data_IF_354595275949
#
_entry.id   IF_354595275949
#
_cell.length_a   1.000
_cell.length_b   1.000
_cell.length_c   1.000
_cell.angle_alpha   90.00
_cell.angle_beta   90.00
_cell.angle_gamma   90.00
#
_symmetry.space_group_name_H-M   'P 1'
#
loop_
_entity.id
_entity.type
_entity.pdbx_description
1 polymer ?
#
# COMPACT_ATOMS: atom_id res chain seq x y z
N UNK A 1 13.70 -16.33 -3.49
CA UNK A 1 14.35 -14.61 -3.55
C UNK A 1 15.56 -13.94 -3.17
N UNK A 2 16.20 -13.35 -3.20
CA UNK A 2 17.36 -12.68 -3.06
C UNK A 2 17.04 -11.40 -2.04
N UNK A 3 17.12 -10.62 -1.04
CA UNK A 3 17.08 -9.47 -0.96
C UNK A 3 18.45 -8.96 -0.96
N UNK A 4 18.57 -7.29 -1.89
CA UNK A 4 19.82 -6.66 -1.93
C UNK A 4 20.29 -6.34 -0.17
N UNK A 5 21.76 -6.83 -0.02
CA UNK A 5 21.87 -6.18 1.51
C UNK A 5 23.27 -5.80 1.70
N UNK A 6 23.68 -4.76 2.71
CA UNK A 6 25.01 -3.95 2.56
C UNK A 6 25.57 -4.88 4.29
N UNK A 7 26.56 -4.93 4.46
CA UNK A 7 27.50 -5.85 5.26
C UNK A 7 28.35 -4.55 5.44
N UNK A 8 28.54 -4.14 6.58
CA UNK A 8 29.63 -3.49 7.41
C UNK A 8 30.78 -4.52 7.61
N UNK A 9 32.12 -4.84 7.13
CA UNK A 9 33.22 -5.40 7.43
C UNK A 9 34.13 -4.80 8.12
N UNK A 10 34.49 -4.88 9.26
CA UNK A 10 35.86 -4.33 10.11
C UNK A 10 36.57 -5.00 9.62
N UNK A 11 37.92 -5.28 9.33
CA UNK A 11 39.19 -6.10 9.53
C UNK A 11 39.47 -5.62 10.49
N UNK A 12 39.27 -6.60 11.75
CA UNK A 12 40.09 -6.28 13.11
C UNK A 12 41.31 -7.15 12.76
N UNK A 13 42.02 -6.89 12.21
CA UNK A 13 43.64 -6.96 12.69
C UNK A 13 44.09 -7.70 10.93
N UNK A 14 43.49 -7.11 10.42
CA UNK A 14 43.75 -7.76 8.59
C UNK A 14 44.76 -6.68 8.58
N UNK A 15 46.39 -7.63 8.27
CA UNK A 15 47.57 -6.77 8.04
C UNK A 15 47.77 -6.21 7.12
N UNK A 16 46.97 -7.35 5.48
CA UNK A 16 47.14 -6.77 4.28
C UNK A 16 45.89 -5.82 3.96
N UNK A 17 46.49 -4.52 2.90
CA UNK A 17 45.21 -4.13 2.12
C UNK A 17 44.34 -4.37 1.66
N UNK A 18 42.83 -3.77 1.92
CA UNK A 18 41.53 -4.33 0.72
C UNK A 18 42.20 -3.45 -0.51
N UNK A 19 41.99 -4.07 -1.29
CA UNK A 19 41.97 -3.45 -2.99
C UNK A 19 41.03 -3.49 -3.67
N UNK A 20 40.40 -1.88 -3.96
CA UNK A 20 38.77 -2.21 -4.78
C UNK A 20 39.32 -1.39 -5.67
N UNK A 21 37.83 -1.07 -7.10
CA UNK A 21 38.47 -0.46 -7.93
C UNK A 21 36.73 0.59 -8.17
N UNK A 22 37.40 1.93 -7.95
CA UNK A 22 36.11 3.40 -7.93
C UNK A 22 36.59 4.00 -9.35
N UNK A 23 34.90 4.58 -9.40
CA UNK A 23 35.18 5.80 -10.45
C UNK A 23 36.07 6.89 -10.37
N UNK A 24 36.20 7.43 -11.22
CA UNK A 24 36.95 8.97 -10.88
C UNK A 24 36.05 9.74 -10.23
N UNK A 25 34.43 9.48 -10.85
CA UNK A 25 33.75 10.65 -10.11
C UNK A 25 32.96 10.11 -8.72
N UNK A 26 33.14 9.31 -8.35
CA UNK A 26 33.15 8.72 -6.72
C UNK A 26 34.36 8.75 -5.86
N UNK A 27 35.26 9.07 -6.04
CA UNK A 27 36.62 9.67 -5.38
C UNK A 27 36.41 10.36 -4.46
N UNK A 28 35.90 10.29 -3.04
CA UNK A 28 35.84 11.25 -2.10
C UNK A 28 36.79 12.42 -1.95
N UNK A 29 36.59 13.70 -1.49
CA UNK A 29 37.53 14.83 -1.52
C UNK A 29 37.12 15.82 0.03
N UNK A 30 37.73 15.54 0.07
CA UNK A 30 39.28 14.83 0.28
C UNK A 30 39.16 13.30 0.30
N UNK A 31 40.36 13.24 -0.02
CA UNK A 31 40.90 11.52 -0.27
C UNK A 31 41.14 11.22 1.37
N UNK A 32 40.39 10.03 2.08
CA UNK A 32 40.63 9.57 3.11
C UNK A 32 42.21 9.15 3.71
N UNK A 33 42.78 9.66 4.63
CA UNK A 33 43.98 9.18 5.23
C UNK A 33 44.62 7.83 4.54
N UNK A 34 43.41 7.07 5.22
CA UNK A 34 43.96 5.52 4.79
C UNK A 34 43.87 4.89 3.52
N UNK A 35 43.41 5.67 2.62
CA UNK A 35 43.31 5.56 1.07
C UNK A 35 44.41 6.05 0.65
N UNK A 36 44.68 4.76 -0.29
CA UNK A 36 45.79 5.14 -1.31
C UNK A 36 45.52 4.74 -2.62
N UNK A 37 46.00 5.58 -3.79
CA UNK A 37 46.01 5.43 -4.81
C UNK A 37 46.59 4.23 -5.66
N UNK A 38 46.51 2.86 -5.71
CA UNK A 38 47.30 2.07 -6.40
C UNK A 38 47.70 2.32 -8.04
N UNK A 39 46.54 2.28 -8.75
CA UNK A 39 46.65 2.77 -10.18
C UNK A 39 45.69 3.18 -10.88
N UNK A 40 46.12 4.20 -12.19
CA UNK A 40 44.63 5.05 -12.40
C UNK A 40 44.56 4.43 -14.36
N UNK A 41 43.16 4.49 -13.80
CA UNK A 41 42.76 4.01 -15.36
C UNK A 41 42.17 5.03 -16.14
N UNK A 42 41.18 5.18 -17.30
CA UNK A 42 40.70 5.97 -18.15
C UNK A 42 39.65 6.75 -17.28
N UNK A 43 38.58 5.90 -17.10
CA UNK A 43 37.82 5.98 -15.70
C UNK A 43 37.66 5.58 -14.68
N UNK A 44 38.58 4.89 -13.66
CA UNK A 44 38.83 4.64 -12.47
C UNK A 44 40.19 4.31 -12.18
N UNK A 45 40.26 4.18 -10.90
CA UNK A 45 41.08 4.25 -9.93
C UNK A 45 41.05 3.21 -8.93
N UNK A 46 42.34 2.40 -8.92
CA UNK A 46 42.46 1.00 -7.73
C UNK A 46 42.98 1.95 -6.67
N UNK A 47 42.21 1.38 -5.66
CA UNK A 47 42.41 2.40 -4.25
C UNK A 47 42.87 1.33 -3.13
N UNK A 48 43.72 1.46 -2.37
CA UNK A 48 44.19 0.41 -1.52
C UNK A 48 44.16 1.22 -0.15
N UNK A 49 43.55 0.00 0.38
CA UNK A 49 42.79 0.83 2.06
C UNK A 49 43.47 0.28 3.47
N UNK A 50 43.78 0.56 4.16
CA UNK A 50 44.33 -0.40 5.42
C UNK A 50 43.27 0.29 6.85
N UNK A 51 42.87 -0.95 7.52
CA UNK A 51 42.41 -0.27 8.53
C UNK A 51 40.99 -0.01 8.77
N UNK A 52 39.99 0.15 7.74
CA UNK A 52 39.08 0.66 7.76
C UNK A 52 37.36 -0.17 7.53
N UNK A 53 36.38 0.09 7.99
CA UNK A 53 35.46 -0.44 8.17
C UNK A 53 34.49 0.11 6.44
N UNK A 54 34.31 -1.16 5.78
CA UNK A 54 34.04 -0.86 4.68
C UNK A 54 32.40 -1.69 4.38
N UNK A 55 32.06 -1.13 3.52
CA UNK A 55 30.20 -1.77 3.34
C UNK A 55 30.57 -2.28 2.20
N UNK A 56 30.16 -4.19 1.82
CA UNK A 56 29.69 -4.75 0.94
C UNK A 56 29.05 -5.03 0.87
N UNK A 57 28.56 -5.04 -0.44
CA UNK A 57 27.23 -5.02 -0.88
C UNK A 57 26.76 -7.03 -1.44
N UNK A 58 26.17 -7.29 -0.64
CA UNK A 58 25.53 -8.68 -0.38
C UNK A 58 23.93 -8.92 -0.60
N UNK A 59 23.94 -10.49 -0.54
CA UNK A 59 22.60 -10.56 -0.75
C UNK A 59 22.19 -11.66 0.31
N UNK A 60 21.17 -11.35 1.01
CA UNK A 60 20.65 -12.57 1.71
C UNK A 60 18.81 -12.82 1.54
N UNK A 61 18.88 -14.38 1.93
CA UNK A 61 17.67 -14.90 1.20
C UNK A 61 16.22 -14.59 1.96
N UNK A 62 15.36 -14.19 1.26
CA UNK A 62 14.13 -13.68 1.88
C UNK A 62 13.22 -14.67 2.48
N UNK A 63 12.76 -13.88 3.74
CA UNK A 63 12.33 -15.63 4.64
C UNK A 63 10.84 -15.61 4.16
N UNK A 64 10.24 -14.52 3.27
CA UNK A 64 9.07 -14.17 2.55
C UNK A 64 8.61 -14.22 1.19
N UNK A 65 8.58 -15.85 0.29
CA UNK A 65 8.35 -15.61 -1.04
C UNK A 65 7.53 -15.69 -1.55
N UNK A 66 6.10 -15.40 -0.77
CA UNK A 66 4.73 -15.15 -0.96
C UNK A 66 4.32 -14.12 -1.14
N UNK A 67 3.74 -13.10 -2.29
CA UNK A 67 3.02 -11.87 -2.84
C UNK A 67 2.23 -11.81 -3.22
N UNK A 68 1.35 -10.62 -3.59
CA UNK A 68 0.39 -10.44 -4.65
C UNK A 68 0.79 -9.33 -5.19
N UNK A 69 0.94 -9.85 -6.67
CA UNK A 69 1.27 -9.29 -8.01
C UNK A 69 0.27 -8.53 -8.97
N UNK A 70 0.41 -7.73 -9.60
CA UNK A 70 -0.26 -7.30 -10.74
C UNK A 70 -0.15 -8.80 -11.54
N UNK A 71 -1.20 -8.97 -12.60
CA UNK A 71 -1.14 -10.01 -13.82
C UNK A 71 0.16 -10.06 -14.45
N UNK A 72 0.80 -10.83 -14.23
CA UNK A 72 2.44 -11.61 -15.54
C UNK A 72 2.04 -10.94 -16.95
N UNK A 73 3.51 -9.58 -17.08
CA UNK A 73 3.15 -9.61 -18.34
C UNK A 73 2.03 -8.15 -18.23
N UNK A 74 1.21 -7.47 -17.61
CA UNK A 74 0.73 -5.76 -17.43
C UNK A 74 1.67 -5.37 -16.49
N UNK A 75 2.19 -4.09 -17.26
CA UNK A 75 2.97 -2.84 -16.61
C UNK A 75 2.00 -1.87 -16.66
N UNK A 76 1.78 -1.39 -15.90
CA UNK A 76 0.93 0.08 -15.38
C UNK A 76 2.34 1.05 -16.46
N UNK A 77 3.36 1.06 -16.46
CA UNK A 77 4.51 1.97 -17.09
C UNK A 77 3.98 1.90 -18.20
N UNK A 78 3.68 1.16 -19.00
CA UNK A 78 3.85 1.30 -20.48
C UNK A 78 1.98 2.00 -20.87
N UNK A 79 1.23 2.60 -20.00
CA UNK A 79 -0.53 2.55 -20.54
C UNK A 79 -0.07 4.68 -20.61
N UNK A 80 1.03 5.33 -19.83
CA UNK A 80 1.23 6.70 -19.95
C UNK A 80 2.54 7.11 -19.97
N UNK A 81 3.00 8.29 -20.21
CA UNK A 81 4.31 8.54 -20.32
C UNK A 81 4.72 8.94 -18.67
N UNK A 82 5.21 7.51 -18.18
CA UNK A 82 5.33 7.52 -16.81
C UNK A 82 7.05 7.23 -16.53
N UNK A 83 7.77 7.79 -17.36
CA UNK A 83 9.54 8.03 -17.34
C UNK A 83 9.57 8.39 -15.88
N UNK A 84 10.67 7.63 -15.06
CA UNK A 84 11.34 7.96 -13.54
C UNK A 84 9.57 8.19 -13.06
N UNK A 85 8.38 7.85 -12.69
CA UNK A 85 7.47 7.80 -11.73
C UNK A 85 7.72 6.41 -11.22
N UNK A 86 7.20 6.43 -9.65
CA UNK A 86 7.42 5.48 -8.57
C UNK A 86 5.83 4.24 -9.06
N UNK A 87 6.28 3.20 -8.95
CA UNK A 87 5.16 2.02 -9.35
C UNK A 87 3.76 2.06 -8.30
N UNK A 88 4.03 2.62 -7.37
CA UNK A 88 2.44 2.62 -6.83
C UNK A 88 1.72 3.99 -7.71
N UNK A 89 2.36 5.67 -8.03
CA UNK A 89 2.05 6.13 -9.12
C UNK A 89 1.40 5.55 -10.11
N UNK A 90 2.31 4.91 -11.13
CA UNK A 90 1.82 3.90 -12.08
C UNK A 90 0.32 3.71 -12.21
N UNK A 91 0.61 2.75 -11.04
CA UNK A 91 -0.60 1.96 -10.26
C UNK A 91 -2.07 3.14 -10.63
N UNK A 92 -1.71 3.88 -9.85
CA UNK A 92 -2.62 5.65 -9.15
C UNK A 92 -2.98 5.61 -10.52
N UNK A 93 -2.52 5.89 -11.53
CA UNK A 93 -3.27 6.70 -12.98
C UNK A 93 -3.98 5.83 -13.83
N UNK A 94 -3.46 4.78 -13.87
CA UNK A 94 -3.99 3.30 -14.20
C UNK A 94 -5.67 3.24 -13.67
N UNK A 95 -5.44 2.59 -12.40
CA UNK A 95 -6.61 2.64 -11.22
C UNK A 95 -7.65 3.53 -10.84
N UNK A 96 -7.22 4.52 -11.27
CA UNK A 96 -7.78 5.93 -11.79
C UNK A 96 -8.54 6.59 -13.05
N UNK A 97 -8.24 6.04 -13.66
CA UNK A 97 -8.81 5.68 -15.33
C UNK A 97 -9.78 4.47 -15.33
N UNK A 98 -9.45 3.37 -14.83
CA UNK A 98 -10.15 2.19 -15.31
C UNK A 98 -11.51 2.60 -14.40
N UNK A 99 -11.66 3.13 -12.97
CA UNK A 99 -12.76 3.70 -12.29
C UNK A 99 -13.55 4.94 -12.92
N UNK A 100 -12.96 5.86 -13.75
CA UNK A 100 -13.89 6.49 -14.50
C UNK A 100 -14.39 5.71 -16.01
N UNK A 101 -13.28 5.05 -15.99
CA UNK A 101 -14.27 4.15 -17.31
C UNK A 101 -15.62 3.62 -16.64
N UNK A 102 -15.27 2.74 -15.78
CA UNK A 102 -16.54 2.24 -14.95
C UNK A 102 -17.74 3.12 -14.88
N UNK A 103 -17.70 4.09 -14.92
CA UNK A 103 -19.17 5.42 -14.70
C UNK A 103 -19.95 4.90 -16.18
N UNK A 104 -19.68 4.07 -17.60
CA UNK A 104 -20.22 3.91 -18.58
C UNK A 104 -20.94 5.24 -19.40
N UNK A 105 -20.45 6.22 -18.52
CA UNK A 105 -20.84 7.74 -19.82
C UNK A 105 -19.70 8.48 -20.32
N UNK A 106 -19.52 9.24 -21.17
CA UNK A 106 -18.43 9.96 -21.89
C UNK A 106 -18.09 11.16 -20.47
N UNK A 107 -16.71 11.23 -20.20
CA UNK A 107 -16.05 11.89 -19.60
C UNK A 107 -16.18 12.80 -19.58
N UNK A 108 -16.12 13.84 -21.05
CA UNK A 108 -16.25 15.07 -21.78
C UNK A 108 -17.91 16.01 -20.79
N UNK A 109 -18.72 15.17 -21.48
CA UNK A 109 -20.02 14.94 -20.65
C UNK A 109 -20.13 15.59 -19.47
N UNK A 110 -19.42 14.84 -18.47
CA UNK A 110 -19.81 14.83 -16.98
C UNK A 110 -18.75 16.51 -16.39
N UNK A 111 -17.35 16.79 -17.43
CA UNK A 111 -16.89 17.60 -17.51
C UNK A 111 -17.73 19.19 -17.74
N UNK A 112 -18.23 18.90 -18.59
CA UNK A 112 -20.03 20.03 -19.62
C UNK A 112 -20.60 20.10 -18.24
N UNK A 113 -21.31 19.57 -17.22
CA UNK A 113 -21.89 19.31 -16.40
C UNK A 113 -21.67 19.70 -15.06
N UNK A 114 -20.33 19.48 -14.10
CA UNK A 114 -19.76 20.16 -13.36
C UNK A 114 -18.60 20.88 -13.25
N UNK A 115 -19.17 22.04 -12.54
CA UNK A 115 -17.81 23.26 -12.74
C UNK A 115 -16.72 22.38 -12.17
N UNK A 116 -15.25 23.02 -12.58
CA UNK A 116 -14.12 22.30 -11.88
C UNK A 116 -13.98 22.20 -10.61
N UNK A 117 -14.41 23.32 -10.04
CA UNK A 117 -14.10 23.22 -8.68
C UNK A 117 -15.10 22.29 -7.65
N UNK A 118 -16.15 21.66 -8.43
CA UNK A 118 -16.92 20.63 -7.57
C UNK A 118 -16.21 19.10 -7.89
N UNK A 119 -15.19 18.67 -8.46
CA UNK A 119 -14.51 17.99 -8.30
C UNK A 119 -13.80 17.68 -7.03
N UNK A 120 -13.58 16.68 -6.33
CA UNK A 120 -12.74 16.39 -4.98
C UNK A 120 -11.91 15.21 -5.54
N UNK A 121 -10.07 15.18 -4.97
CA UNK A 121 -9.78 13.78 -5.04
C UNK A 121 -9.32 13.65 -3.91
N UNK A 122 -9.54 12.59 -3.09
CA UNK A 122 -9.13 11.84 -2.01
C UNK A 122 -8.34 10.92 -2.64
N UNK A 123 -6.88 10.81 -2.03
CA UNK A 123 -6.31 9.41 -3.09
C UNK A 123 -4.90 9.72 -2.35
N UNK A 124 -4.69 8.41 -1.74
CA UNK A 124 -2.89 8.15 -1.36
C UNK A 124 -2.65 6.86 -1.09
N UNK A 125 -1.56 6.78 -0.19
CA UNK A 125 -0.50 5.56 -0.27
C UNK A 125 -0.12 5.33 1.44
N UNK A 126 -0.61 5.14 2.05
CA UNK A 126 -0.38 4.44 3.23
C UNK A 126 1.37 4.31 3.66
N UNK A 127 2.06 3.79 2.81
CA UNK A 127 3.62 3.53 3.20
C UNK A 127 4.29 4.96 2.00
N UNK A 128 3.53 5.67 1.05
CA UNK A 128 4.33 6.41 0.21
C UNK A 128 4.92 6.07 -0.57
N UNK A 129 5.95 6.33 -1.17
CA UNK A 129 6.92 5.88 -2.19
C UNK A 129 8.05 5.51 -2.16
N UNK A 130 8.53 3.84 -1.84
CA UNK A 130 9.60 3.46 -0.92
C UNK A 130 10.64 3.12 -2.14
N UNK A 131 9.94 2.93 -3.22
CA UNK A 131 10.52 2.78 -4.78
C UNK A 131 11.68 3.27 -4.88
N UNK A 132 12.68 2.70 -5.75
CA UNK A 132 14.09 3.65 -6.32
C UNK A 132 13.54 4.57 -6.96
N UNK A 133 12.24 5.28 -7.71
CA UNK A 133 12.33 6.28 -7.86
C UNK A 133 11.48 7.51 -7.05
N UNK A 134 11.05 6.94 -5.61
CA UNK A 134 10.65 7.63 -4.68
C UNK A 134 11.27 7.93 -3.66
N UNK A 135 10.86 7.32 -2.10
CA UNK A 135 11.92 8.30 -1.16
C UNK A 135 13.05 6.50 -1.29
N UNK A 136 12.59 5.34 -1.36
CA UNK A 136 13.59 4.44 -1.12
C UNK A 136 15.05 5.13 -2.05
N UNK A 137 14.98 5.44 -2.92
CA UNK A 137 16.37 5.37 -3.80
C UNK A 137 17.14 7.15 -3.45
N UNK A 138 16.15 8.11 -3.13
CA UNK A 138 16.47 9.30 -2.41
C UNK A 138 17.30 8.62 -0.93
N UNK A 139 16.88 8.25 -0.39
CA UNK A 139 17.56 7.41 1.18
C UNK A 139 19.01 6.88 0.76
N UNK A 140 18.69 6.31 -0.08
CA UNK A 140 19.76 5.24 -0.14
C UNK A 140 20.90 5.42 -0.89
N UNK A 141 20.42 6.75 -1.79
CA UNK A 141 21.60 7.63 -3.18
C UNK A 141 23.26 7.17 -2.36
N UNK A 142 23.15 8.17 -1.40
CA UNK A 142 24.49 8.16 -0.66
C UNK A 142 25.18 6.98 -0.38
N UNK A 143 24.45 5.93 -0.47
CA UNK A 143 25.24 4.71 0.51
C UNK A 143 25.16 3.88 -1.22
N UNK A 144 24.88 4.37 -2.10
CA UNK A 144 25.12 3.76 -3.31
C UNK A 144 25.86 4.69 -4.35
N UNK A 145 26.68 5.78 -3.79
CA UNK A 145 27.67 6.44 -4.26
C UNK A 145 26.43 7.46 -5.84
N UNK A 146 25.66 7.17 -5.63
CA UNK A 146 24.53 8.09 -6.38
C UNK A 146 24.01 9.62 -5.76
N UNK A 147 24.12 10.46 -6.75
CA UNK A 147 23.36 11.87 -6.84
C UNK A 147 21.99 11.27 -6.09
N UNK A 148 20.89 12.25 -5.53
CA UNK A 148 19.42 12.52 -5.41
C UNK A 148 18.92 12.92 -6.50
N UNK A 149 18.04 12.55 -6.89
CA UNK A 149 17.22 13.43 -7.87
C UNK A 149 16.24 14.24 -7.32
N UNK A 150 16.08 15.10 -8.13
CA UNK A 150 14.76 16.32 -8.04
C UNK A 150 13.69 16.09 -7.28
N UNK A 151 12.99 14.61 -8.60
CA UNK A 151 12.05 14.66 -8.25
C UNK A 151 11.66 13.22 -7.28
N UNK A 152 12.91 12.74 -6.55
CA UNK A 152 12.53 11.60 -6.04
C UNK A 152 11.54 12.28 -4.34
N UNK A 153 12.54 13.17 -4.24
CA UNK A 153 11.57 14.02 -2.77
C UNK A 153 10.31 13.90 -2.50
N UNK A 154 9.50 14.93 -3.91
CA UNK A 154 8.19 15.21 -4.11
C UNK A 154 7.09 14.13 -4.37
N UNK A 155 7.74 12.80 -5.56
CA UNK A 155 6.76 11.77 -5.74
C UNK A 155 7.29 10.65 -4.82
N UNK A 156 7.72 10.71 -3.49
CA UNK A 156 8.02 10.27 -3.00
C UNK A 156 6.63 10.20 -1.59
N UNK A 157 6.09 11.23 -1.60
CA UNK A 157 4.83 11.34 -0.24
C UNK A 157 3.67 10.83 -0.55
N UNK A 158 2.99 10.78 0.51
CA UNK A 158 1.59 9.85 0.92
C UNK A 158 0.95 9.99 -0.42
N UNK A 159 0.73 11.43 -0.20
CA UNK A 159 -0.88 12.41 -0.74
C UNK A 159 -0.34 12.49 -2.59
N UNK A 160 0.56 12.02 -3.34
CA UNK A 160 1.07 12.14 -4.01
C UNK A 160 -0.07 11.27 -5.46
N UNK A 161 -0.88 10.29 -5.12
CA UNK A 161 -1.82 9.47 -5.53
C UNK A 161 -3.04 10.77 -6.06
N UNK A 162 -3.47 11.59 -5.25
CA UNK A 162 -4.09 12.49 -5.32
C UNK A 162 -3.98 13.52 -6.57
N UNK A 163 -2.72 14.08 -6.51
CA UNK A 163 -2.18 14.90 -7.29
C UNK A 163 -1.91 14.49 -8.97
N UNK A 164 -1.71 12.84 -8.92
CA UNK A 164 -1.39 12.30 -10.09
C UNK A 164 -2.67 12.08 -10.87
N UNK A 165 -3.50 12.15 -10.01
CA UNK A 165 -5.52 11.63 -10.50
C UNK A 165 -5.03 12.88 -11.04
N UNK A 166 -5.56 13.65 -10.42
CA UNK A 166 -5.32 15.82 -10.69
C UNK A 166 -5.01 15.96 -12.09
N UNK A 167 -3.84 15.62 -11.91
CA UNK A 167 -2.41 16.29 -13.52
C UNK A 167 -3.33 15.52 -14.35
N UNK A 168 -3.30 14.10 -14.33
CA UNK A 168 -3.28 13.11 -15.45
C UNK A 168 -4.77 13.16 -16.26
N UNK A 169 -5.97 13.03 -15.09
CA UNK A 169 -7.00 12.82 -15.31
C UNK A 169 -8.02 13.87 -15.48
N UNK A 170 -7.70 14.63 -14.28
CA UNK A 170 -9.12 15.35 -14.00
C UNK A 170 -9.03 16.68 -14.33
N UNK A 171 -7.88 16.97 -14.14
CA UNK A 171 -7.30 18.76 -14.10
C UNK A 171 -8.72 19.72 -13.38
N UNK A 172 -9.26 18.88 -12.62
CA UNK A 172 -9.60 19.90 -11.51
C UNK A 172 -9.22 20.91 -10.59
N UNK A 173 -9.59 21.86 -10.10
CA UNK A 173 -9.64 23.13 -9.28
C UNK A 173 -10.32 22.53 -8.05
N UNK A 174 -10.79 21.73 -7.19
CA UNK A 174 -11.49 21.40 -5.99
C UNK A 174 -11.17 21.14 -5.20
N UNK A 175 -10.79 20.51 -4.31
CA UNK A 175 -10.52 19.69 -2.76
C UNK A 175 -9.54 18.48 -3.54
N UNK A 176 -8.50 18.56 -3.33
CA UNK A 176 -7.03 17.45 -3.47
C UNK A 176 -6.44 17.08 -2.36
N UNK A 177 -6.37 15.41 -1.97
CA UNK A 177 -5.30 15.42 -0.48
C UNK A 177 -5.80 14.32 -0.36
N UNK A 178 -5.46 13.57 0.86
CA UNK A 178 -5.42 12.25 1.46
C UNK A 178 -5.51 12.33 2.98
N UNK A 179 -6.42 11.31 3.76
CA UNK A 179 -5.91 11.18 4.93
C UNK A 179 -4.98 10.11 5.16
N UNK A 180 -4.04 9.84 5.86
CA UNK A 180 -3.10 8.95 5.96
C UNK A 180 -3.71 7.62 7.43
N UNK A 181 -4.36 6.61 7.43
CA UNK A 181 -4.38 5.62 8.81
C UNK A 181 -4.40 4.51 8.19
N UNK A 182 -3.20 4.00 7.98
CA UNK A 182 -2.56 2.92 7.85
C UNK A 182 -3.34 1.77 6.84
N UNK A 183 -3.94 0.88 6.95
CA UNK A 183 -5.07 -0.23 6.43
C UNK A 183 -6.38 0.77 6.52
N UNK A 184 -6.72 1.94 7.08
CA UNK A 184 -8.07 2.16 7.08
C UNK A 184 -8.01 3.54 6.07
N UNK A 185 -6.56 3.89 5.65
CA UNK A 185 -6.34 5.17 4.66
C UNK A 185 -7.77 5.22 3.27
N UNK A 186 -7.93 3.92 3.00
CA UNK A 186 -9.11 3.97 1.82
C UNK A 186 -10.46 4.66 2.63
N UNK A 187 -10.93 4.14 3.70
CA UNK A 187 -12.03 4.72 4.54
C UNK A 187 -12.22 5.87 4.82
N UNK A 188 -10.84 6.35 5.33
CA UNK A 188 -10.54 8.03 5.92
C UNK A 188 -11.09 8.70 4.31
N UNK A 189 -10.36 8.56 3.65
CA UNK A 189 -10.63 8.88 1.96
C UNK A 189 -12.13 9.26 1.15
N UNK A 190 -12.83 8.29 1.44
CA UNK A 190 -13.94 7.69 1.17
C UNK A 190 -15.03 8.41 2.28
N UNK A 191 -14.79 8.56 3.51
CA UNK A 191 -15.27 9.58 4.35
C UNK A 191 -15.01 11.72 3.94
N UNK A 192 -14.11 11.54 3.31
CA UNK A 192 -14.14 12.96 2.50
C UNK A 192 -15.02 13.00 1.45
N UNK A 193 -14.50 12.04 0.69
CA UNK A 193 -15.28 12.50 -0.68
C UNK A 193 -17.17 12.12 -0.21
N UNK A 194 -17.54 11.39 0.56
CA UNK A 194 -18.92 11.25 1.18
C UNK A 194 -19.51 12.64 1.67
N UNK A 195 -18.37 13.10 2.58
CA UNK A 195 -19.02 14.30 2.98
C UNK A 195 -18.88 15.87 2.35
N UNK A 196 -17.70 15.82 1.13
CA UNK A 196 -17.81 16.85 0.54
C UNK A 196 -19.25 16.85 -0.40
N UNK A 197 -19.63 15.40 -1.18
CA UNK A 197 -21.06 15.23 -1.46
C UNK A 197 -22.32 15.79 -0.67
N UNK A 198 -22.50 15.58 0.49
CA UNK A 198 -23.29 15.34 1.15
C UNK A 198 -23.38 16.54 1.54
N UNK A 199 -22.37 17.27 1.73
CA UNK A 199 -22.37 19.29 2.17
C UNK A 199 -22.72 20.17 1.06
N UNK A 200 -22.69 19.31 -0.64
CA UNK A 200 -22.70 20.57 -1.71
C UNK A 200 -21.47 20.70 -1.76
N UNK A 201 -20.82 20.43 -1.20
CA UNK A 201 -19.04 21.36 -1.71
C UNK A 201 -18.34 20.60 -3.30
N UNK A 202 -18.98 19.26 -3.35
CA UNK A 202 -18.14 18.46 -4.54
C UNK A 202 -19.96 17.79 -5.15
N UNK A 203 -19.66 17.42 -6.44
CA UNK A 203 -20.77 16.78 -7.13
C UNK A 203 -20.19 15.70 -7.75
N UNK A 204 -19.16 15.18 -7.65
CA UNK A 204 -18.27 14.26 -7.99
C UNK A 204 -16.87 14.18 -6.81
N UNK A 205 -16.48 13.19 -6.32
CA UNK A 205 -15.23 12.84 -5.82
C UNK A 205 -14.69 11.39 -6.64
N UNK A 206 -13.45 11.56 -6.57
CA UNK A 206 -12.48 10.44 -6.92
C UNK A 206 -11.83 9.99 -6.05
N UNK A 207 -11.93 9.00 -5.08
CA UNK A 207 -11.73 8.51 -4.01
C UNK A 207 -10.72 7.19 -4.34
N UNK A 208 -9.63 7.03 -3.39
CA UNK A 208 -8.84 5.70 -3.52
C UNK A 208 -7.50 5.25 -2.77
N UNK A 209 -6.70 4.23 -2.79
CA UNK A 209 -5.58 4.17 -2.69
C UNK A 209 -4.89 3.13 -3.51
N UNK A 210 -3.28 3.05 -3.32
CA UNK A 210 -2.31 2.79 -4.32
C UNK A 210 -1.15 2.86 -3.49
N UNK A 211 -1.02 1.30 -3.62
CA UNK A 211 0.24 0.82 -2.86
C UNK A 211 1.14 -0.42 -3.61
N UNK A 212 2.77 -0.11 -3.71
CA UNK A 212 3.37 -0.75 -3.95
C UNK A 212 4.39 -1.12 -3.19
N UNK A 213 4.31 -1.92 -1.84
CA UNK A 213 5.05 -2.22 -0.92
C UNK A 213 6.06 -3.43 -0.68
N UNK A 214 5.68 -4.06 -2.26
CA UNK A 214 6.73 -4.93 -2.38
C UNK A 214 8.16 -4.81 -2.64
N UNK A 215 8.96 -3.70 -1.58
CA UNK A 215 10.52 -3.80 -1.53
C UNK A 215 11.08 -4.39 -0.57
N UNK A 216 12.14 -4.28 -0.08
CA UNK A 216 13.06 -5.35 0.81
C UNK A 216 12.44 -4.22 1.97
N UNK A 217 13.00 -3.36 1.88
CA UNK A 217 12.91 -2.20 3.46
C UNK A 217 11.16 -2.78 3.97
N UNK A 218 10.00 -2.71 3.35
CA UNK A 218 8.88 -2.85 3.68
C UNK A 218 8.26 -4.88 4.11
N UNK A 219 9.47 -5.42 3.36
CA UNK A 219 9.39 -6.85 3.75
C UNK A 219 9.90 -6.99 4.76
N UNK A 220 11.25 -6.23 5.28
CA UNK A 220 11.87 -6.44 6.33
C UNK A 220 11.39 -6.05 7.64
N UNK A 221 10.29 -4.96 7.41
CA UNK A 221 9.69 -4.07 8.84
C UNK A 221 8.76 -4.75 9.45
N UNK A 222 7.65 -5.88 8.21
CA UNK A 222 6.76 -6.59 8.94
C UNK A 222 7.35 -7.84 9.20
N UNK A 223 8.75 -8.33 8.20
CA UNK A 223 9.04 -9.66 9.11
C UNK A 223 9.46 -9.27 10.82
N UNK A 224 10.18 -8.42 10.79
CA UNK A 224 10.72 -8.11 12.00
C UNK A 224 9.46 -7.70 13.36
N UNK A 225 8.12 -7.13 12.50
CA UNK A 225 7.14 -7.40 13.62
C UNK A 225 6.14 -8.58 13.69
N UNK A 226 7.13 -9.83 13.11
CA UNK A 226 6.17 -11.07 12.72
C UNK A 226 4.75 -11.29 12.21
N UNK A 227 4.50 -10.54 11.40
CA UNK A 227 3.44 -9.82 10.85
C UNK A 227 3.09 -10.72 9.59
N UNK A 228 4.35 -11.06 9.08
CA UNK A 228 4.34 -12.08 7.33
C UNK A 228 4.16 -13.81 7.87
N UNK A 229 3.41 -13.84 6.56
CA UNK A 229 3.25 -15.27 6.45
C UNK A 229 5.02 -15.56 5.37
N UNK A 230 5.74 -16.00 6.68
CA UNK A 230 6.95 -16.42 6.25
C UNK A 230 7.22 -18.34 5.88
N UNK A 231 8.18 -18.31 5.01
CA UNK A 231 8.12 -19.64 4.19
C UNK A 231 8.42 -20.63 5.55
N UNK A 232 8.60 -20.30 6.69
CA UNK A 232 9.72 -21.40 7.62
C UNK A 232 8.12 -21.77 7.97
N UNK A 233 6.95 -20.71 8.82
CA UNK A 233 5.85 -20.38 9.49
C UNK A 233 4.61 -21.52 8.50
N UNK A 234 4.73 -21.31 7.14
CA UNK A 234 3.53 -21.58 5.93
C UNK A 234 3.88 -23.42 6.45
N UNK A 235 5.41 -23.35 5.97
CA UNK A 235 5.94 -24.71 5.46
C UNK A 235 5.53 -25.69 7.31
N UNK A 236 5.58 -25.20 8.78
CA UNK A 236 5.27 -25.82 9.70
C UNK A 236 3.51 -25.68 10.09
N UNK A 237 2.55 -25.04 9.10
CA UNK A 237 1.09 -25.04 9.63
C UNK A 237 0.54 -25.87 8.43
N UNK A 238 1.21 -25.88 6.85
CA UNK A 238 0.80 -27.42 6.31
C UNK A 238 1.57 -28.48 6.22
N UNK A 239 2.41 -28.71 7.38
CA UNK A 239 3.49 -30.12 7.78
C UNK A 239 3.75 -30.13 6.47
N UNK A 240 4.64 -30.03 6.01
CA UNK A 240 5.02 -29.72 4.51
C UNK A 240 6.88 -30.93 4.72
N UNK A 241 7.13 -31.39 4.24
CA UNK A 241 7.65 -32.87 3.99
C UNK A 241 9.00 -32.03 4.08
N UNK A 242 10.56 -32.19 3.99
CA UNK A 242 11.68 -31.43 3.49
C UNK A 242 11.82 -31.54 2.42
N UNK A 243 11.88 -30.56 1.21
CA UNK A 243 11.96 -30.41 -0.13
C UNK A 243 10.46 -30.16 -0.71
N UNK A 244 9.79 -30.20 -0.17
CA UNK A 244 8.18 -29.53 -0.55
C UNK A 244 8.12 -28.08 -0.43
N UNK A 245 7.21 -27.55 -1.90
CA UNK A 245 7.22 -26.24 -1.99
C UNK A 245 6.13 -25.95 -1.27
N UNK A 246 6.23 -24.41 -0.87
CA UNK A 246 5.34 -23.63 -0.29
C UNK A 246 4.03 -23.07 -1.22
N UNK A 247 2.87 -23.42 -0.96
CA UNK A 247 2.22 -22.76 -1.95
C UNK A 247 1.86 -21.51 -1.68
N UNK A 248 2.12 -20.71 -2.75
CA UNK A 248 2.09 -19.01 -2.20
C UNK A 248 0.54 -18.64 -2.51
N UNK A 249 -0.23 -19.58 -2.91
CA UNK A 249 -1.52 -19.37 -2.98
C UNK A 249 -2.39 -19.55 -1.80
N UNK A 250 -2.25 -20.75 -1.34
CA UNK A 250 -2.55 -20.47 -0.15
C UNK A 250 -1.73 -19.78 1.46
N UNK A 251 -1.04 -18.75 1.08
CA UNK A 251 -0.13 -17.95 2.37
C UNK A 251 -1.23 -16.80 2.95
N UNK A 252 -2.68 -16.65 2.31
CA UNK A 252 -3.46 -15.30 3.00
C UNK A 252 -4.77 -16.28 3.24
N UNK A 253 -5.12 -16.11 4.87
CA UNK A 253 -5.58 -17.25 4.96
C UNK A 253 -6.88 -16.65 6.44
N UNK A 254 -7.67 -15.44 6.21
CA UNK A 254 -8.13 -14.81 6.63
C UNK A 254 -8.77 -15.14 7.91
N UNK A 255 -9.78 -16.49 7.60
CA UNK A 255 -10.20 -17.20 8.94
C UNK A 255 -10.07 -18.51 9.28
N UNK A 256 -8.78 -19.14 8.48
CA UNK A 256 -8.55 -20.55 8.56
C UNK A 256 -7.18 -20.39 9.15
N UNK A 257 -6.61 -21.52 9.32
CA UNK A 257 -5.11 -21.80 10.34
C UNK A 257 -4.43 -21.17 9.29
N UNK A 258 -4.11 -20.09 10.30
CA UNK A 258 -3.07 -19.12 9.72
C UNK A 258 -1.57 -18.82 10.35
N UNK A 259 -0.51 -17.98 9.61
CA UNK A 259 0.36 -17.44 10.77
C UNK A 259 0.81 -16.15 9.96
N UNK A 260 0.17 -15.30 9.56
CA UNK A 260 0.74 -14.18 9.23
C UNK A 260 -0.13 -13.33 7.47
N UNK A 261 0.06 -12.52 7.49
CA UNK A 261 -0.87 -11.89 5.90
C UNK A 261 0.31 -12.29 4.78
N UNK A 262 -0.02 -11.84 3.48
CA UNK A 262 0.92 -11.52 2.22
C UNK A 262 0.75 -10.24 1.87
N UNK A 263 1.92 -9.75 1.98
CA UNK A 263 2.16 -8.13 0.75
C UNK A 263 1.65 -8.12 -0.59
N UNK A 264 0.63 -7.34 -0.81
CA UNK A 264 0.16 -7.20 -2.15
C UNK A 264 0.36 -5.95 -2.99
N UNK A 265 0.79 -5.65 -4.05
CA UNK A 265 0.09 -4.47 -4.83
C UNK A 265 -0.74 -3.97 -5.13
N UNK A 266 -1.19 -3.42 -4.98
CA UNK A 266 -2.81 -2.84 -5.40
C UNK A 266 -3.01 -1.60 -5.66
N UNK A 267 -3.91 -0.87 -6.51
CA UNK A 267 -4.64 0.49 -6.83
C UNK A 267 -5.87 0.09 -6.87
N UNK A 268 -7.05 0.75 -6.04
CA UNK A 268 -8.43 0.44 -5.66
C UNK A 268 -8.96 2.22 -5.70
N UNK A 269 -9.97 2.04 -6.83
CA UNK A 269 -10.71 3.40 -6.76
C UNK A 269 -12.06 3.32 -7.02
N UNK A 270 -12.58 4.61 -6.13
CA UNK A 270 -14.04 5.00 -7.02
C UNK A 270 -14.35 6.06 -7.01
N UNK A 271 -15.54 6.23 -8.03
CA UNK A 271 -15.54 7.65 -8.47
C UNK A 271 -17.40 7.84 -7.59
N UNK A 272 -17.48 8.55 -6.76
CA UNK A 272 -18.30 8.79 -5.90
C UNK A 272 -19.00 10.08 -7.00
N UNK A 273 -20.55 10.40 -7.10
CA UNK A 273 -21.40 11.26 -7.45
C UNK A 273 -22.39 11.40 -6.74
N UNK A 274 -23.12 12.70 -6.73
CA UNK A 274 -24.50 12.84 -6.28
C UNK A 274 -25.49 12.22 -7.00
N UNK A 275 -26.74 12.12 -6.12
CA UNK A 275 -27.87 11.13 -7.04
C UNK A 275 -27.99 11.22 -7.66
N UNK A 276 -28.44 12.75 -8.46
CA UNK A 276 -29.19 13.84 -9.20
C UNK A 276 -28.29 13.84 -10.72
N UNK A 277 -26.56 14.14 -10.33
CA UNK A 277 -26.20 13.86 -11.37
C UNK A 277 -26.05 12.51 -11.92
N UNK A 278 -25.95 11.26 -11.18
CA UNK A 278 -25.75 10.28 -11.49
C UNK A 278 -26.64 9.68 -12.64
N UNK A 279 -28.20 9.95 -11.95
CA UNK A 279 -29.11 9.82 -12.73
C UNK A 279 -29.79 10.50 -13.89
N UNK A 280 -29.46 11.39 -14.17
CA UNK A 280 -29.54 12.59 -15.13
C UNK A 280 -28.32 12.49 -16.10
N UNK A 281 -27.04 11.92 -16.23
CA UNK A 281 -26.16 11.65 -16.99
C UNK A 281 -26.31 9.97 -17.61
N UNK A 282 -27.32 9.45 -16.67
CA UNK A 282 -27.04 7.47 -17.14
C UNK A 282 -25.85 6.94 -16.40
N UNK A 283 -25.18 6.88 -15.73
CA UNK A 283 -24.18 6.50 -15.15
C UNK A 283 -24.55 5.66 -14.92
N UNK A 284 -23.75 4.21 -14.82
CA UNK A 284 -23.75 3.24 -14.27
C UNK A 284 -23.21 3.30 -13.22
N UNK A 285 -24.46 2.72 -11.82
CA UNK A 285 -24.64 2.87 -10.58
C UNK A 285 -24.37 1.30 -10.16
N UNK A 286 -23.07 0.91 -8.79
CA UNK A 286 -22.73 -0.14 -8.99
C UNK A 286 -23.10 -0.45 -7.27
N UNK A 287 -23.28 0.89 -6.24
CA UNK A 287 -23.98 0.97 -5.31
C UNK A 287 -24.30 2.69 -4.83
N UNK A 288 -24.67 2.33 -3.75
CA UNK A 288 -24.46 4.01 -2.74
C UNK A 288 -23.83 3.91 -1.57
N UNK A 289 -22.82 4.55 -1.19
CA UNK A 289 -22.11 4.88 -0.08
C UNK A 289 -23.50 5.66 1.35
N UNK A 290 -24.12 5.03 1.98
CA UNK A 290 -24.73 5.64 2.73
C UNK A 290 -24.18 6.08 4.10
N UNK A 291 -23.55 5.91 4.47
CA UNK A 291 -21.95 6.18 5.68
C UNK A 291 -20.65 5.82 5.56
N UNK A 292 -19.93 6.17 6.16
CA UNK A 292 -18.57 5.83 6.76
C UNK A 292 -18.12 6.11 7.66
N UNK A 293 -18.12 4.97 8.79
CA UNK A 293 -17.71 5.44 10.69
C UNK A 293 -16.79 4.89 10.90
N UNK A 294 -16.09 5.98 11.32
CA UNK A 294 -14.27 6.09 11.92
C UNK A 294 -14.10 6.58 13.13
N UNK A 295 -13.63 5.51 14.15
CA UNK A 295 -13.61 5.60 15.43
C UNK A 295 -12.40 4.81 15.72
N UNK A 296 -11.59 5.68 16.62
CA UNK A 296 -10.12 5.67 17.27
C UNK A 296 -10.83 4.20 18.41
N UNK A 297 -9.17 3.61 18.39
CA UNK A 297 -9.56 2.32 19.52
C UNK A 297 -9.44 2.70 21.26
N UNK A 298 -9.34 3.71 21.42
CA UNK A 298 -9.04 4.57 22.73
C UNK A 298 -7.25 4.26 23.23
N UNK A 299 -7.17 3.90 24.45
CA UNK A 299 -6.48 3.32 24.76
C UNK A 299 -5.47 1.71 24.78
N UNK A 300 -4.94 1.88 24.19
CA UNK A 300 -4.27 0.81 23.27
C UNK A 300 -2.92 1.38 22.89
N UNK A 301 -1.93 0.18 23.48
CA UNK A 301 -0.56 -0.05 23.63
C UNK A 301 0.06 -0.88 22.32
N UNK A 302 -1.06 -1.72 21.87
CA UNK A 302 -0.27 -2.79 20.66
C UNK A 302 -1.28 -2.29 19.19
N UNK A 303 -0.91 -2.01 18.67
CA UNK A 303 -1.52 -2.52 17.03
C UNK A 303 -2.49 -3.66 16.77
N UNK A 304 -2.30 -4.91 17.30
CA UNK A 304 -2.58 -6.00 17.20
C UNK A 304 -3.78 -6.20 18.32
N UNK A 305 -4.01 -5.28 19.90
CA UNK A 305 -4.64 -5.52 20.30
C UNK A 305 -6.39 -5.38 19.65
N UNK A 306 -7.07 -5.84 20.47
CA UNK A 306 -8.36 -5.49 20.23
C UNK A 306 -8.94 -4.00 20.63
N UNK A 307 -9.43 -2.83 20.40
CA UNK A 307 -9.91 -1.79 20.47
C UNK A 307 -11.76 -1.55 20.54
N UNK A 308 -12.15 -0.94 21.37
CA UNK A 308 -13.75 -0.38 21.51
C UNK A 308 -13.50 0.19 20.28
N UNK A 309 -13.09 0.71 19.05
CA UNK A 309 -13.60 1.53 18.30
C UNK A 309 -13.89 0.16 17.66
N UNK A 310 -13.26 -0.25 17.36
CA UNK A 310 -13.66 -1.25 15.81
C UNK A 310 -15.47 -1.77 16.34
N UNK A 311 -15.65 -2.15 17.61
CA UNK A 311 -17.01 -2.69 18.13
C UNK A 311 -17.61 -1.17 17.38
N UNK A 312 -17.60 0.02 17.70
CA UNK A 312 -18.45 1.20 17.53
C UNK A 312 -18.65 1.37 16.07
N UNK A 313 -17.88 1.38 15.18
CA UNK A 313 -17.77 1.34 14.14
C UNK A 313 -18.52 0.16 13.49
N UNK A 314 -18.50 -0.57 13.80
CA UNK A 314 -19.38 -1.89 12.79
C UNK A 314 -20.90 -1.79 13.65
N UNK A 315 -21.27 -1.37 14.76
CA UNK A 315 -22.05 -1.23 15.49
C UNK A 315 -23.38 -0.39 14.59
N UNK A 316 -22.23 1.12 14.93
CA UNK A 316 -23.27 2.54 14.05
C UNK A 316 -23.16 2.10 12.77
N UNK A 317 -22.50 1.03 11.92
CA UNK A 317 -22.60 0.77 10.39
C UNK A 317 -23.68 -0.14 10.39
N UNK A 318 -24.02 -0.99 11.12
CA UNK A 318 -25.33 -1.82 11.64
C UNK A 318 -26.39 -1.00 11.55
N UNK A 319 -26.56 -0.13 12.83
CA UNK A 319 -27.73 0.66 13.45
C UNK A 319 -27.82 1.62 11.73
N UNK A 320 -26.92 2.52 11.32
CA UNK A 320 -27.32 2.84 10.07
C UNK A 320 -28.48 2.24 8.67
N UNK A 321 -27.59 0.63 8.84
CA UNK A 321 -27.82 -0.32 7.95
C UNK A 321 -29.14 -0.53 8.03
N UNK A 322 -29.73 -0.97 9.62
CA UNK A 322 -31.05 -1.06 10.28
C UNK A 322 -31.91 0.06 9.89
N UNK A 323 -31.19 1.54 9.96
CA UNK A 323 -32.50 2.66 9.69
C UNK A 323 -32.83 3.15 8.14
N UNK A 324 -32.17 2.89 7.18
CA UNK A 324 -32.38 2.88 6.11
C UNK A 324 -33.12 1.42 5.25
N UNK A 325 -32.74 0.07 5.94
CA UNK A 325 -33.04 -0.92 4.67
C UNK A 325 -34.05 -1.53 5.41
N UNK A 326 -34.33 -1.20 7.09
CA UNK A 326 -35.25 -2.10 7.70
C UNK A 326 -34.59 -3.54 8.93
N UNK A 327 -34.79 -3.85 9.61
CA UNK A 327 -34.57 -4.86 10.19
C UNK A 327 -34.21 -6.25 9.67
N UNK A 328 -35.45 -6.56 9.30
CA UNK A 328 -35.06 -7.88 7.75
C UNK A 328 -34.32 -8.16 7.28
N UNK A 329 -34.14 -6.88 6.38
CA UNK A 329 -33.16 -7.00 5.09
C UNK A 329 -31.61 -7.00 6.11
N UNK A 330 -30.78 -6.06 7.22
CA UNK A 330 -30.02 -6.14 7.69
C UNK A 330 -29.85 -7.62 8.50
N UNK A 331 -30.51 -8.54 8.38
CA UNK A 331 -30.61 -9.32 9.45
C UNK A 331 -30.49 -10.54 8.63
N UNK A 332 -31.37 -10.79 7.17
CA UNK A 332 -31.29 -11.45 6.30
C UNK A 332 -30.44 -11.29 5.05
N UNK A 333 -29.83 -9.99 4.70
CA UNK A 333 -29.89 -9.79 3.31
C UNK A 333 -28.33 -8.71 3.52
N UNK A 334 -27.56 -8.76 4.54
CA UNK A 334 -26.40 -8.05 5.00
C UNK A 334 -25.08 -9.09 4.91
N UNK A 335 -24.25 -8.64 4.68
CA UNK A 335 -22.57 -9.21 4.09
C UNK A 335 -21.61 -8.51 4.73
N UNK A 336 -20.77 -9.13 5.43
CA UNK A 336 -19.63 -8.05 5.83
C UNK A 336 -18.20 -8.37 4.89
N UNK A 337 -17.93 -7.47 4.09
CA UNK A 337 -16.67 -7.38 3.70
C UNK A 337 -15.36 -7.07 4.68
N UNK A 338 -14.84 -8.22 5.48
CA UNK A 338 -14.08 -8.42 6.62
C UNK A 338 -12.72 -7.27 6.28
N UNK A 339 -11.95 -7.42 7.04
CA UNK A 339 -10.52 -6.82 7.10
C UNK A 339 -9.56 -7.82 6.90
N UNK A 340 -9.69 -8.73 7.54
CA UNK A 340 -9.12 -10.20 7.12
C UNK A 340 -7.86 -10.48 6.75
N UNK A 341 -6.99 -9.59 6.95
CA UNK A 341 -5.58 -10.14 7.48
C UNK A 341 -4.91 -10.73 7.33
N UNK A 342 -5.44 -12.11 7.82
CA UNK A 342 -4.75 -13.39 7.86
C UNK A 342 -3.81 -13.64 9.23
N UNK A 343 -3.70 -12.69 10.12
CA UNK A 343 -3.06 -12.85 11.20
C UNK A 343 -3.43 -13.50 12.40
N UNK A 344 -2.76 -14.61 13.29
CA UNK A 344 -3.60 -15.41 13.92
C UNK A 344 -4.48 -13.96 15.27
N UNK A 345 -4.06 -13.14 15.18
CA UNK A 345 -4.93 -11.97 16.21
C UNK A 345 -5.85 -11.41 15.84
N UNK A 346 -5.71 -11.02 14.54
CA UNK A 346 -6.59 -10.36 14.00
C UNK A 346 -8.10 -11.35 13.49
N UNK A 347 -7.93 -12.39 13.00
CA UNK A 347 -8.81 -13.60 13.29
C UNK A 347 -9.51 -14.00 14.74
N UNK A 348 -9.14 -13.90 15.30
CA UNK A 348 -9.44 -14.06 16.60
C UNK A 348 -10.10 -12.62 17.20
N UNK A 349 -9.65 -11.14 16.84
CA UNK A 349 -10.17 -10.34 17.25
C UNK A 349 -11.35 -9.88 16.33
N UNK A 350 -11.43 -10.12 15.31
CA UNK A 350 -12.44 -9.51 14.23
C UNK A 350 -13.70 -10.78 14.34
N UNK A 351 -13.45 -11.78 14.57
CA UNK A 351 -14.36 -12.54 14.36
C UNK A 351 -15.19 -12.74 15.96
N UNK A 352 -14.34 -11.62 17.02
CA UNK A 352 -14.79 -12.17 18.47
C UNK A 352 -15.91 -10.63 18.21
N UNK A 353 -15.16 -9.27 17.78
CA UNK A 353 -16.45 -8.38 16.70
C UNK A 353 -17.54 -8.58 15.98
N UNK A 354 -17.52 -9.63 15.28
CA UNK A 354 -18.36 -9.52 14.17
C UNK A 354 -19.24 -10.27 14.85
N UNK A 355 -19.40 -10.91 16.00
CA UNK A 355 -19.86 -12.38 16.83
C UNK A 355 -20.83 -11.50 17.82
N UNK A 356 -20.21 -10.38 18.49
CA UNK A 356 -20.70 -9.74 19.44
C UNK A 356 -22.05 -8.63 18.57
N UNK A 357 -21.21 -8.02 17.61
CA UNK A 357 -22.06 -7.31 17.32
C UNK A 357 -23.04 -7.81 16.43
N UNK A 358 -22.93 -9.43 15.74
CA UNK A 358 -24.23 -10.05 14.83
C UNK A 358 -25.41 -9.87 15.96
N UNK A 359 -24.63 -10.56 17.38
CA UNK A 359 -25.99 -10.93 18.74
C UNK A 359 -26.46 -9.83 19.19
N UNK A 360 -26.06 -8.73 18.95
CA UNK A 360 -27.03 -7.58 19.29
C UNK A 360 -28.09 -7.09 18.37
N UNK A 361 -27.67 -7.39 17.10
CA UNK A 361 -28.51 -6.64 16.02
C UNK A 361 -29.43 -8.47 15.65
N UNK A 362 -29.64 -9.11 16.39
CA UNK A 362 -30.17 -10.77 15.87
C UNK A 362 -29.89 -10.91 14.65
N UNK A 363 -28.61 -10.92 14.61
CA UNK A 363 -28.21 -10.98 13.35
C UNK A 363 -28.24 -13.00 13.15
N UNK A 364 -28.47 -13.48 12.54
CA UNK A 364 -27.82 -14.87 12.83
C UNK A 364 -27.89 -15.39 11.73
N UNK A 365 -26.00 -16.40 11.63
CA UNK A 365 -25.33 -16.40 10.44
C UNK A 365 -25.05 -15.34 9.15
N UNK A 366 -23.99 -14.32 9.88
CA UNK A 366 -24.14 -13.20 8.96
C UNK A 366 -23.28 -13.42 8.17
N UNK A 367 -23.15 -13.43 6.96
CA UNK A 367 -22.38 -13.84 5.67
C UNK A 367 -20.86 -13.08 5.90
N UNK A 368 -19.96 -13.58 5.95
CA UNK A 368 -18.54 -12.94 5.62
C UNK A 368 -18.25 -13.41 5.12
N UNK A 369 -17.02 -12.57 4.01
CA UNK A 369 -16.39 -12.13 2.89
C UNK A 369 -14.52 -11.86 3.20
N UNK A 370 -14.15 -12.57 2.79
CA UNK A 370 -12.47 -11.65 2.86
C UNK A 370 -11.87 -12.15 1.59
N UNK A 371 -11.66 -10.69 0.91
CA UNK A 371 -11.15 -11.04 -0.48
C UNK A 371 -9.51 -10.60 -0.33
N UNK A 372 -8.99 -10.72 0.51
CA UNK A 372 -7.20 -10.25 1.19
C UNK A 372 -7.18 -12.01 1.16
N UNK A 373 -7.87 -13.01 0.79
CA UNK A 373 -7.94 -14.11 0.77
C UNK A 373 -6.75 -15.04 -0.44
N UNK A 374 -7.79 -14.07 -1.61
CA UNK A 374 -7.56 -13.71 -3.01
C UNK A 374 -6.31 -12.80 -3.44
N UNK A 375 -6.41 -11.95 -2.95
CA UNK A 375 -5.15 -10.98 -3.42
C UNK A 375 -3.93 -10.76 -2.80
N UNK A 376 -4.47 -11.07 -1.29
CA UNK A 376 -2.97 -10.72 -0.40
C UNK A 376 -3.67 -9.47 0.17
N UNK A 377 -2.78 -8.43 1.11
CA UNK A 377 -2.83 -7.45 1.95
C UNK A 377 -1.98 -6.28 1.26
N UNK A 378 -2.47 -5.50 0.29
CA UNK A 378 -1.81 -4.08 0.03
C UNK A 378 -1.64 -2.86 1.00
N UNK A 379 -2.04 -3.16 2.54
CA UNK A 379 -1.74 -2.38 3.48
C UNK A 379 -2.88 -1.06 3.87
#
# INVERSE_FOLDING_TARGET
SALPARRLVSPEASTAPVNFRLSKRQLPKPLPATWRIVSEHADSLEISCMGQDFWLDTTHPSAVNSAGQLPCGFDPARLYASHNHPRGLQMTVFGASDAINSLGINWERLRECVPPDAFSVYAGSCMGQLDQAGFGGMLQARLQGRKVSSKQLPLGFNEMPADFINAYLLGSLGTTGTSVAACATFLYNLRQGVQDISSGQARVALVGTSEAPLTPEIIEGYCAMGALADDAKLRALDKLAQGEAVDARRACRPFGDNCGFTLAESAQFVVLMDDSLALELGAEIHGSVSDVFINADGYKKSIASPGLGNYLTLAKAAAATRAIVGEKSLRRRSLVQAHGTGTPQNRVSESELMSRVATEFGIEGWRISAVKAFVGHSL
#
